data_IF_495468693074
#
_entry.id   IF_495468693074
#
_cell.length_a   1.000
_cell.length_b   1.000
_cell.length_c   1.000
_cell.angle_alpha   90.00
_cell.angle_beta   90.00
_cell.angle_gamma   90.00
#
_symmetry.space_group_name_H-M   'P 1'
#
loop_
_entity.id
_entity.type
_entity.pdbx_description
1 polymer ?
#
# COMPACT_ATOMS: atom_id res chain seq x y z
N UNK A 1 2.45 -14.64 -3.47
CA UNK A 1 1.60 -15.43 -4.79
C UNK A 1 0.30 -14.04 -4.25
N UNK A 2 -0.22 -13.20 -5.26
CA UNK A 2 -0.93 -12.22 -5.07
C UNK A 2 -2.15 -12.67 -5.89
N UNK A 3 -3.50 -13.27 -5.69
CA UNK A 3 -4.81 -13.31 -6.72
C UNK A 3 -4.00 -12.53 -7.95
N UNK A 4 -4.31 -11.43 -7.85
CA UNK A 4 -4.50 -10.68 -8.94
C UNK A 4 -3.54 -10.89 -10.54
N UNK A 5 -2.44 -11.84 -10.18
CA UNK A 5 -1.71 -12.05 -11.13
C UNK A 5 -1.59 -13.45 -11.20
N UNK A 6 -2.60 -14.67 -10.69
CA UNK A 6 -3.14 -15.39 -10.79
C UNK A 6 -4.08 -15.54 -11.72
N UNK A 7 -5.29 -14.65 -11.81
CA UNK A 7 -6.02 -14.21 -12.48
C UNK A 7 -5.54 -13.66 -13.78
N UNK A 8 -4.77 -12.92 -13.64
CA UNK A 8 -4.03 -12.23 -15.27
C UNK A 8 -2.51 -12.09 -14.85
N UNK A 9 -1.63 -12.72 -15.42
CA UNK A 9 -0.13 -12.68 -15.41
C UNK A 9 0.57 -11.39 -15.82
N UNK A 10 -0.27 -10.80 -16.75
CA UNK A 10 0.48 -9.56 -17.34
C UNK A 10 0.51 -8.47 -16.40
N UNK A 11 -0.49 -8.71 -15.45
CA UNK A 11 -0.36 -7.67 -14.49
C UNK A 11 0.82 -7.49 -13.86
N UNK A 12 0.84 -5.73 -13.55
CA UNK A 12 2.58 -5.57 -12.93
C UNK A 12 2.37 -6.05 -11.20
N UNK A 13 3.68 -6.24 -10.95
CA UNK A 13 3.88 -6.35 -9.10
C UNK A 13 3.67 -4.99 -8.91
N UNK A 14 2.88 -4.81 -7.61
CA UNK A 14 2.86 -3.72 -6.89
C UNK A 14 4.17 -3.27 -5.72
N UNK A 15 4.48 -4.70 -5.67
CA UNK A 15 5.51 -4.71 -4.92
C UNK A 15 4.83 -5.07 -3.67
N UNK A 16 4.37 -6.07 -3.64
CA UNK A 16 3.28 -6.39 -2.23
C UNK A 16 4.46 -7.11 -1.09
N UNK A 17 5.25 -7.73 -1.57
CA UNK A 17 6.51 -8.55 -0.66
C UNK A 17 7.66 -7.66 0.12
N UNK A 18 7.28 -5.99 -0.28
CA UNK A 18 8.18 -5.20 -0.43
C UNK A 18 7.99 -4.26 0.97
N UNK A 19 8.46 -3.38 2.04
CA UNK A 19 8.55 -2.07 2.69
C UNK A 19 7.06 -1.36 2.31
N UNK A 20 7.44 -0.97 0.66
CA UNK A 20 6.98 0.09 0.62
C UNK A 20 6.35 -0.54 -1.52
N UNK A 21 4.91 0.18 -1.73
CA UNK A 21 4.94 -0.22 -2.93
C UNK A 21 5.44 0.31 -3.97
N UNK A 22 6.13 -0.49 -5.02
CA UNK A 22 6.71 0.22 -6.34
C UNK A 22 6.16 1.25 -6.76
N UNK A 23 6.79 2.25 -7.21
CA UNK A 23 6.40 3.47 -7.76
C UNK A 23 5.59 2.85 -9.55
N UNK A 24 4.80 4.07 -9.89
CA UNK A 24 3.92 3.44 -10.72
C UNK A 24 4.86 4.12 -12.07
N UNK A 25 4.73 2.86 -13.17
CA UNK A 25 5.53 3.20 -14.29
C UNK A 25 4.69 3.28 -15.44
N UNK A 26 5.22 4.04 -16.42
CA UNK A 26 4.57 3.76 -18.28
C UNK A 26 4.07 2.59 -18.10
N UNK A 27 4.95 1.49 -18.41
CA UNK A 27 5.02 0.34 -18.39
C UNK A 27 3.44 -0.15 -17.73
N UNK A 28 3.70 -0.40 -16.38
CA UNK A 28 3.09 -0.56 -15.48
C UNK A 28 1.51 0.21 -15.94
N UNK A 29 1.33 1.41 -15.85
CA UNK A 29 0.09 1.85 -16.63
C UNK A 29 -0.18 1.38 -17.78
N UNK A 30 0.36 0.80 -18.98
CA UNK A 30 0.22 0.42 -20.29
C UNK A 30 -0.53 -1.29 -19.76
N UNK A 31 0.29 -1.83 -19.14
CA UNK A 31 -0.40 -3.46 -18.80
C UNK A 31 -1.27 -3.64 -18.27
N UNK A 32 -1.85 -2.16 -17.35
CA UNK A 32 -3.21 -2.24 -16.48
C UNK A 32 -4.31 -1.96 -17.77
N UNK A 33 -3.78 -0.68 -18.61
CA UNK A 33 -5.02 -0.42 -19.83
C UNK A 33 -4.92 -1.69 -20.20
N UNK A 34 -4.13 -2.53 -20.86
CA UNK A 34 -4.27 -3.43 -21.87
C UNK A 34 -5.53 -4.70 -21.33
N UNK A 35 -5.04 -5.03 -19.84
CA UNK A 35 -6.08 -5.45 -18.98
C UNK A 35 -7.27 -5.46 -19.34
N UNK A 36 -8.33 -7.05 -19.41
CA UNK A 36 -9.67 -6.38 -20.00
C UNK A 36 -10.96 -7.20 -18.58
N UNK A 37 -9.61 -8.49 -17.91
CA UNK A 37 -10.46 -9.08 -16.78
C UNK A 37 -10.53 -7.89 -15.52
N UNK A 38 -12.22 -7.55 -15.35
CA UNK A 38 -12.07 -6.71 -14.35
C UNK A 38 -12.12 -7.14 -12.95
N UNK A 39 -12.28 -8.73 -12.83
CA UNK A 39 -11.81 -9.38 -11.33
C UNK A 39 -10.80 -9.17 -11.06
N UNK A 40 -9.64 -9.21 -11.99
CA UNK A 40 -8.24 -8.97 -12.00
C UNK A 40 -8.07 -7.89 -11.54
N UNK A 41 -8.29 -7.02 -12.01
CA UNK A 41 -8.07 -5.24 -11.98
C UNK A 41 -8.82 -5.19 -10.44
N UNK A 42 -9.97 -5.86 -10.33
CA UNK A 42 -10.80 -5.54 -9.11
C UNK A 42 -10.05 -6.11 -7.81
N UNK A 43 -9.05 -7.28 -8.17
CA UNK A 43 -8.19 -7.98 -6.84
C UNK A 43 -7.02 -7.16 -6.78
N UNK A 44 -6.53 -6.23 -7.79
CA UNK A 44 -5.64 -5.94 -7.60
C UNK A 44 -5.85 -3.98 -6.93
N UNK A 45 -6.80 -3.86 -6.92
CA UNK A 45 -7.50 -2.62 -6.52
C UNK A 45 -7.57 -2.81 -5.17
N UNK A 46 -7.76 -4.19 -4.56
CA UNK A 46 -8.36 -4.20 -3.24
C UNK A 46 -6.40 -4.73 -2.70
N UNK A 47 -5.62 -5.63 -3.54
CA UNK A 47 -4.06 -5.13 -3.17
C UNK A 47 -3.73 -3.99 -2.62
N UNK A 48 -4.17 -2.79 -3.44
CA UNK A 48 -3.63 -1.80 -3.17
C UNK A 48 -4.11 -0.82 -1.73
N UNK A 49 -5.50 -1.26 -1.91
CA UNK A 49 -6.08 -0.91 -0.82
C UNK A 49 -5.03 -1.16 0.46
N UNK A 50 -5.33 -2.30 0.65
CA UNK A 50 -4.96 -3.31 2.14
C UNK A 50 -3.19 -3.35 2.08
N UNK A 51 -2.54 -2.50 1.49
CA UNK A 51 -1.19 -2.31 1.96
C UNK A 51 -0.96 -1.19 3.55
N UNK A 52 -0.48 -2.12 4.63
CA UNK A 52 -0.33 -1.55 5.44
C UNK A 52 1.35 -1.16 6.11
N UNK A 53 1.83 -1.29 5.25
CA UNK A 53 3.27 -0.29 5.31
C UNK A 53 3.96 -0.73 6.76
N UNK A 54 4.15 1.15 7.32
CA UNK A 54 5.16 0.59 8.78
C UNK A 54 3.83 1.00 9.69
N UNK A 55 2.83 1.34 9.40
CA UNK A 55 1.66 1.23 10.69
C UNK A 55 1.64 0.65 11.22
N UNK A 56 2.20 -0.53 11.65
CA UNK A 56 2.59 -1.03 12.97
C UNK A 56 4.01 -0.96 13.72
N UNK A 57 4.47 -0.23 13.17
CA UNK A 57 5.51 0.49 13.78
C UNK A 57 5.45 1.79 14.80
N UNK A 58 4.45 2.67 13.69
CA UNK A 58 3.50 3.49 14.62
C UNK A 58 2.70 2.87 16.17
N UNK A 59 2.01 2.03 15.71
CA UNK A 59 1.42 1.38 16.89
C UNK A 59 2.32 0.91 17.96
N UNK A 60 3.09 0.36 17.79
CA UNK A 60 4.38 -0.29 19.06
C UNK A 60 5.08 0.80 19.35
N UNK A 61 5.24 1.94 18.69
CA UNK A 61 6.30 2.79 19.00
C UNK A 61 5.55 3.90 19.64
N UNK A 62 4.08 4.07 19.40
CA UNK A 62 3.22 4.53 20.26
C UNK A 62 2.90 4.13 21.92
N UNK A 63 2.76 3.17 21.55
CA UNK A 63 1.89 2.18 22.87
C UNK A 63 3.07 1.73 23.55
N UNK A 64 4.31 1.33 23.52
CA UNK A 64 5.24 0.89 24.01
C UNK A 64 5.93 2.61 24.78
N UNK A 65 6.36 3.66 23.75
CA UNK A 65 6.49 4.84 24.66
C UNK A 65 5.74 5.46 25.28
N UNK A 66 4.26 5.28 25.25
CA UNK A 66 3.29 5.26 26.46
C UNK A 66 3.26 4.44 28.07
N UNK A 67 3.58 3.13 28.10
CA UNK A 67 4.59 2.48 28.66
C UNK A 67 5.36 2.74 29.36
N UNK A 68 6.34 3.14 28.77
CA UNK A 68 7.51 3.27 29.08
C UNK A 68 7.77 4.89 30.53
N UNK A 69 6.56 5.74 29.89
CA UNK A 69 6.70 6.83 30.67
C UNK A 69 5.84 6.53 31.97
N UNK A 70 4.77 5.79 31.86
CA UNK A 70 4.24 5.20 33.31
C UNK A 70 5.12 4.34 33.97
N UNK A 71 6.24 3.71 33.40
CA UNK A 71 7.31 3.17 34.23
C UNK A 71 8.14 4.04 34.87
N UNK A 72 8.54 5.59 34.23
CA UNK A 72 9.31 6.59 34.16
C UNK A 72 10.40 5.99 33.89
N UNK A 73 10.32 5.32 32.93
CA UNK A 73 11.30 4.98 32.31
C UNK A 73 11.92 6.13 30.40
N UNK A 74 11.86 7.06 31.18
CA UNK A 74 11.63 8.41 30.10
C UNK A 74 12.98 8.47 28.82
N UNK A 75 13.82 7.53 29.18
CA UNK A 75 15.16 7.15 27.99
C UNK A 75 14.53 6.34 27.17
N UNK A 76 13.58 5.12 27.59
CA UNK A 76 13.29 4.05 26.89
C UNK A 76 12.28 4.55 26.22
N UNK A 77 11.31 5.62 26.63
CA UNK A 77 10.25 6.33 25.81
C UNK A 77 10.54 7.38 24.82
N UNK A 78 11.53 7.76 25.43
CA UNK A 78 12.02 9.17 23.93
C UNK A 78 12.54 8.25 23.21
N UNK A 79 13.31 7.19 23.25
CA UNK A 79 13.84 5.85 21.76
C UNK A 79 12.52 5.62 21.05
N UNK A 80 11.08 5.60 22.02
CA UNK A 80 10.10 4.57 21.48
C UNK A 80 9.77 5.58 21.12
N UNK A 81 9.51 6.56 20.94
CA UNK A 81 8.73 7.65 20.46
C UNK A 81 9.44 8.08 19.06
N UNK A 82 10.76 8.24 19.53
CA UNK A 82 11.68 8.91 18.01
C UNK A 82 11.40 8.11 16.86
N UNK A 83 11.02 6.11 17.15
CA UNK A 83 10.84 5.70 15.95
C UNK A 83 9.63 6.01 15.11
N UNK A 84 8.74 6.61 15.69
CA UNK A 84 7.54 6.81 15.45
C UNK A 84 7.41 7.74 14.49
N UNK A 85 8.11 8.64 13.88
CA UNK A 85 7.97 9.81 12.98
C UNK A 85 9.24 9.29 11.78
N UNK A 86 9.59 8.34 11.48
CA UNK A 86 10.34 7.80 10.40
C UNK A 86 9.13 6.49 9.94
N UNK A 87 8.77 6.08 10.95
CA UNK A 87 7.42 4.64 10.60
C UNK A 87 6.32 5.73 9.91
N UNK A 88 5.71 6.86 10.24
CA UNK A 88 4.73 8.24 10.00
C UNK A 88 5.43 8.27 8.58
N UNK A 89 6.63 8.67 8.38
CA UNK A 89 7.01 9.16 6.70
C UNK A 89 6.57 7.76 6.07
N UNK A 90 7.03 7.06 6.23
CA UNK A 90 7.22 5.95 5.52
C UNK A 90 5.66 4.93 5.53
N UNK A 91 4.97 5.40 5.97
CA UNK A 91 3.41 5.31 5.75
C UNK A 91 2.86 6.14 5.05
N UNK A 92 3.08 7.35 5.01
CA UNK A 92 2.67 8.34 3.97
C UNK A 92 2.94 7.92 2.70
N UNK A 93 4.03 7.67 2.51
CA UNK A 93 4.60 7.53 1.66
C UNK A 93 4.20 6.04 0.63
N UNK A 94 3.71 5.06 1.59
CA UNK A 94 3.15 3.92 0.67
C UNK A 94 1.86 4.26 0.17
N UNK A 95 1.01 5.25 1.14
CA UNK A 95 -0.31 5.64 1.01
C UNK A 95 -0.21 6.49 -0.48
N UNK A 96 0.58 7.11 -0.71
CA UNK A 96 0.83 8.12 -1.73
C UNK A 96 0.63 7.31 -2.83
N UNK A 97 2.00 6.38 -2.78
CA UNK A 97 1.98 5.46 -4.15
C UNK A 97 0.68 4.34 -4.19
N UNK A 98 0.30 3.73 -3.13
CA UNK A 98 -0.30 3.06 -3.58
C UNK A 98 -2.06 3.37 -4.13
N UNK A 99 -2.14 5.11 -3.48
CA UNK A 99 -3.11 5.94 -4.39
C UNK A 99 -3.12 6.39 -5.96
N UNK A 100 -2.06 5.92 -6.38
CA UNK A 100 -1.62 6.62 -7.75
C UNK A 100 -1.96 5.39 -8.33
N UNK A 101 -1.74 3.52 -7.99
CA UNK A 101 -1.83 2.45 -8.66
C UNK A 101 -3.46 2.73 -8.35
N UNK A 102 -4.07 2.97 -7.47
CA UNK A 102 -5.51 2.96 -7.30
C UNK A 102 -6.35 3.87 -7.99
N UNK A 103 -5.71 5.07 -8.50
CA UNK A 103 -6.62 5.59 -9.56
C UNK A 103 -6.33 5.60 -11.07
N UNK A 104 -4.89 4.64 -11.11
CA UNK A 104 -5.14 4.08 -12.42
C UNK A 104 -5.46 2.93 -12.67
N UNK A 105 -5.90 1.96 -12.00
CA UNK A 105 -6.96 0.86 -11.86
C UNK A 105 -8.08 1.39 -12.31
N UNK A 106 -8.91 1.88 -11.11
CA UNK A 106 -10.08 2.81 -10.98
C UNK A 106 -10.96 3.36 -12.24
N UNK A 107 -9.11 3.98 -12.92
CA UNK A 107 -9.52 4.63 -14.72
C UNK A 107 -10.21 3.71 -15.38
N UNK A 108 -9.24 2.27 -15.27
CA UNK A 108 -9.46 1.32 -16.36
C UNK A 108 -10.67 0.80 -16.08
N UNK A 109 -11.21 0.48 -14.72
CA UNK A 109 -12.21 -0.71 -14.47
C UNK A 109 -13.39 0.73 -14.74
N UNK A 110 -13.71 1.76 -14.61
CA UNK A 110 -14.42 2.42 -15.51
C UNK A 110 -14.47 2.98 -16.68
N UNK A 111 -13.41 2.63 -17.67
CA UNK A 111 -13.86 2.48 -18.67
C UNK A 111 -14.17 1.05 -18.76
N UNK A 112 -14.04 -0.24 -18.68
CA UNK A 112 -14.63 -1.16 -18.79
C UNK A 112 -15.84 -1.46 -18.25
N UNK A 113 -16.44 -0.89 -17.49
CA UNK A 113 -18.17 -0.67 -16.80
C UNK A 113 -18.65 0.46 -17.98
N UNK A 114 -18.22 1.45 -18.42
CA UNK A 114 -18.85 1.99 -19.49
C UNK A 114 -19.22 1.46 -20.88
N UNK A 115 -18.05 0.46 -20.81
CA UNK A 115 -18.44 -0.62 -22.50
C UNK A 115 -19.48 -1.42 -21.95
N UNK A 116 -19.65 -1.84 -21.27
CA UNK A 116 -20.86 -3.09 -21.10
C UNK A 116 -22.52 -2.49 -20.67
N UNK A 117 -22.52 -0.99 -20.23
CA UNK A 117 -23.73 -0.58 -20.31
C UNK A 117 -24.45 0.41 -21.99
#
# INVERSE_FOLDING_TARGET
MVLYRELDPQLPDLGWNRSLPLAVTAEAVRAIHECSDSGALGAMAGAARSYWAAAGGIAIGTSFGAAFLALGWDIAAAVAFALVAPAALATMEARRRARQWQAVIEARLTVLGTARG
#
